data_IF_000166008346
#
_entry.id   IF_000166008346
#
_cell.length_a   1.000
_cell.length_b   1.000
_cell.length_c   1.000
_cell.angle_alpha   90.00
_cell.angle_beta   90.00
_cell.angle_gamma   90.00
#
_symmetry.space_group_name_H-M   'P 1'
#
loop_
_entity.id
_entity.type
_entity.pdbx_description
1 polymer ?
#
# COMPACT_ATOMS: atom_id res chain seq x y z
N UNK A 1 -5.78 5.20 -69.11
CA UNK A 1 -6.60 4.38 -67.33
C UNK A 1 -5.87 4.81 -66.36
N UNK A 2 -4.62 5.19 -66.54
CA UNK A 2 -3.73 5.42 -65.32
C UNK A 2 -3.96 6.76 -64.57
N UNK A 3 -4.63 7.88 -65.02
CA UNK A 3 -5.36 9.43 -64.38
C UNK A 3 -6.06 8.91 -63.34
N UNK A 4 -6.97 8.15 -63.25
CA UNK A 4 -8.06 7.61 -62.37
C UNK A 4 -7.55 7.27 -61.12
N UNK A 5 -6.37 6.28 -60.68
CA UNK A 5 -5.83 5.87 -59.81
C UNK A 5 -4.67 7.01 -59.06
N UNK A 6 -3.97 7.67 -59.72
CA UNK A 6 -3.34 8.84 -58.71
C UNK A 6 -4.39 9.81 -58.43
N UNK A 7 -5.94 10.00 -59.24
CA UNK A 7 -6.99 10.67 -58.17
C UNK A 7 -7.25 10.29 -56.98
N UNK A 8 -7.00 9.00 -57.12
CA UNK A 8 -7.86 8.53 -55.50
C UNK A 8 -6.96 8.61 -54.24
N UNK A 9 -5.48 8.09 -54.84
CA UNK A 9 -4.67 8.15 -53.40
C UNK A 9 -4.09 9.77 -53.38
N UNK A 10 -4.30 10.29 -53.96
CA UNK A 10 -4.23 11.67 -53.45
C UNK A 10 -5.34 12.53 -52.36
N UNK A 11 -6.59 11.94 -52.83
CA UNK A 11 -7.93 12.13 -51.62
C UNK A 11 -7.51 11.30 -50.10
N UNK A 12 -7.02 10.47 -50.23
CA UNK A 12 -6.73 9.48 -48.72
C UNK A 12 -5.93 10.03 -47.71
N UNK A 13 -5.13 11.20 -48.57
CA UNK A 13 -3.83 11.61 -47.36
C UNK A 13 -4.69 13.12 -46.77
N UNK A 14 -5.73 13.74 -47.03
CA UNK A 14 -5.79 15.29 -46.75
C UNK A 14 -7.08 15.01 -45.68
N UNK A 15 -6.92 13.71 -44.51
CA UNK A 15 -8.03 13.51 -43.73
C UNK A 15 -7.35 13.19 -42.60
N UNK A 16 -5.96 12.89 -41.98
CA UNK A 16 -4.97 12.85 -41.15
C UNK A 16 -4.91 14.17 -40.10
N UNK A 17 -5.51 14.85 -39.70
CA UNK A 17 -5.55 16.07 -38.89
C UNK A 17 -5.19 15.59 -37.38
N UNK A 18 -3.56 15.48 -37.24
CA UNK A 18 -3.23 15.02 -35.78
C UNK A 18 -2.19 16.70 -35.14
N UNK A 19 -3.01 17.83 -36.06
CA UNK A 19 -2.48 19.32 -35.64
C UNK A 19 -3.24 19.66 -34.42
N UNK A 20 -2.74 20.19 -33.17
CA UNK A 20 -3.36 20.20 -32.34
C UNK A 20 -3.04 22.22 -31.74
N UNK A 21 -3.83 23.12 -32.06
CA UNK A 21 -3.94 24.40 -31.57
C UNK A 21 -3.94 25.03 -30.56
N UNK A 22 -3.20 25.58 -29.69
CA UNK A 22 -3.70 26.23 -28.55
C UNK A 22 -4.55 27.61 -28.69
N UNK A 23 -5.88 27.41 -28.72
CA UNK A 23 -6.46 28.43 -29.21
C UNK A 23 -6.99 29.21 -30.86
N UNK A 24 -6.41 28.23 -31.76
CA UNK A 24 -6.09 28.39 -32.95
C UNK A 24 -7.26 27.30 -33.41
N UNK A 25 -7.97 27.76 -34.43
CA UNK A 25 -8.56 27.07 -35.30
C UNK A 25 -7.69 26.73 -36.74
N UNK A 26 -6.62 26.74 -36.80
CA UNK A 26 -5.63 26.76 -37.56
C UNK A 26 -4.03 26.76 -37.45
N UNK A 27 -3.96 25.45 -36.90
CA UNK A 27 -2.38 25.57 -36.13
C UNK A 27 -1.66 25.06 -37.22
N UNK A 28 -0.62 26.10 -37.23
CA UNK A 28 0.38 26.06 -38.54
C UNK A 28 1.56 24.89 -37.89
N UNK A 29 1.98 24.42 -37.12
CA UNK A 29 2.71 23.54 -36.49
C UNK A 29 2.01 22.38 -35.74
N UNK A 30 3.25 21.14 -35.43
CA UNK A 30 2.71 20.72 -34.62
C UNK A 30 2.86 20.39 -32.66
N UNK A 31 2.40 20.07 -32.03
CA UNK A 31 3.09 20.11 -31.07
C UNK A 31 3.77 19.28 -30.66
N UNK A 32 5.19 19.54 -30.35
CA UNK A 32 5.86 18.04 -29.88
C UNK A 32 6.26 18.26 -28.41
N UNK A 33 5.50 17.74 -27.34
CA UNK A 33 6.05 17.84 -26.01
C UNK A 33 7.09 17.02 -24.81
N UNK A 34 8.49 17.16 -25.81
CA UNK A 34 9.68 16.73 -24.93
C UNK A 34 10.01 16.78 -23.68
N UNK A 35 9.21 16.46 -22.67
CA UNK A 35 9.46 16.74 -21.46
C UNK A 35 8.17 16.91 -20.58
N UNK A 36 8.03 16.89 -18.87
CA UNK A 36 7.05 16.69 -17.96
C UNK A 36 6.00 18.01 -18.34
N UNK A 37 4.87 17.70 -18.24
CA UNK A 37 3.73 18.77 -18.47
C UNK A 37 3.73 18.84 -16.88
N UNK A 38 3.29 20.47 -16.62
CA UNK A 38 3.36 21.16 -15.33
C UNK A 38 1.56 21.62 -15.37
N UNK A 39 0.86 21.06 -14.61
CA UNK A 39 -0.69 21.89 -14.78
C UNK A 39 -1.40 21.98 -13.24
N UNK A 40 -2.12 23.19 -13.59
CA UNK A 40 -2.89 23.34 -11.58
C UNK A 40 -3.67 22.64 -11.27
N UNK A 41 -4.43 21.37 -12.28
CA UNK A 41 -5.43 20.46 -11.85
C UNK A 41 -5.09 19.30 -12.82
N UNK A 42 -6.32 18.44 -12.55
CA UNK A 42 -6.81 17.28 -13.29
C UNK A 42 -8.56 17.56 -13.25
N UNK A 43 -8.47 17.92 -14.80
CA UNK A 43 -9.88 17.82 -14.76
C UNK A 43 -10.14 15.95 -15.57
N UNK A 44 -11.05 15.49 -14.55
CA UNK A 44 -11.48 14.23 -14.84
C UNK A 44 -13.12 14.29 -15.42
N UNK A 45 -13.69 13.70 -16.99
CA UNK A 45 -14.74 13.72 -17.39
C UNK A 45 -16.03 12.87 -16.57
N UNK A 46 -16.64 13.94 -16.25
CA UNK A 46 -18.07 13.75 -15.07
C UNK A 46 -19.05 13.95 -16.48
N UNK A 47 -19.78 12.91 -16.58
CA UNK A 47 -19.61 11.21 -15.69
C UNK A 47 -17.80 10.64 -15.98
N UNK A 48 -17.68 9.73 -15.50
CA UNK A 48 -16.04 9.12 -15.44
C UNK A 48 -17.14 8.21 -16.24
N UNK A 49 -16.36 7.88 -17.68
CA UNK A 49 -16.32 6.57 -18.92
C UNK A 49 -16.23 5.68 -17.48
N UNK A 50 -17.65 4.23 -18.10
CA UNK A 50 -17.12 3.39 -17.83
C UNK A 50 -15.92 2.22 -17.93
N UNK A 51 -15.04 1.93 -17.49
CA UNK A 51 -14.13 1.26 -17.76
C UNK A 51 -14.39 -0.18 -19.09
N UNK A 52 -13.61 -0.36 -19.76
CA UNK A 52 -13.99 -1.47 -21.22
C UNK A 52 -13.53 -2.29 -20.37
N UNK A 53 -13.84 -3.56 -20.87
CA UNK A 53 -13.26 -5.28 -20.60
C UNK A 53 -11.75 -5.21 -21.04
N UNK A 54 -11.01 -4.26 -21.81
CA UNK A 54 -9.75 -4.61 -22.08
C UNK A 54 -9.00 -3.30 -21.89
N UNK A 55 -8.79 -2.97 -21.20
CA UNK A 55 -8.23 -1.04 -20.89
C UNK A 55 -6.87 -1.68 -19.72
N UNK A 56 -6.31 -0.94 -20.18
CA UNK A 56 -4.70 -1.21 -19.27
C UNK A 56 -4.92 -0.09 -18.58
N UNK A 57 -5.13 0.20 -17.12
CA UNK A 57 -5.06 1.19 -15.91
C UNK A 57 -3.56 1.89 -15.54
N UNK A 58 -3.37 3.11 -15.37
CA UNK A 58 -2.74 3.88 -14.49
C UNK A 58 -2.75 4.65 -13.50
N UNK A 59 -2.27 3.81 -12.86
CA UNK A 59 -2.76 4.68 -10.85
C UNK A 59 -1.94 6.05 -11.62
N UNK A 60 -2.67 7.04 -11.41
CA UNK A 60 -2.12 8.59 -11.28
C UNK A 60 -2.33 9.60 -10.14
N UNK A 61 -1.10 9.92 -9.86
CA UNK A 61 -0.67 10.39 -8.80
C UNK A 61 0.31 11.81 -8.74
N UNK A 62 -0.97 12.79 -8.07
CA UNK A 62 -0.38 13.91 -7.64
C UNK A 62 0.79 14.67 -7.06
N UNK A 63 1.49 15.12 -6.99
CA UNK A 63 2.62 15.57 -6.43
C UNK A 63 2.11 16.78 -5.88
N UNK A 64 2.11 16.84 -4.29
CA UNK A 64 1.45 17.98 -3.59
C UNK A 64 2.15 19.23 -4.17
N UNK A 65 1.73 20.41 -3.74
CA UNK A 65 2.67 21.99 -3.60
C UNK A 65 4.11 21.34 -3.26
N UNK A 66 4.91 22.28 -3.80
CA UNK A 66 5.01 23.02 -5.05
C UNK A 66 5.41 22.72 -6.32
N UNK A 67 5.35 20.95 -6.64
CA UNK A 67 5.72 20.47 -7.53
C UNK A 67 4.43 20.47 -8.23
N UNK A 68 3.10 20.14 -7.61
CA UNK A 68 1.81 19.81 -8.66
C UNK A 68 2.47 19.04 -9.89
N UNK A 69 3.40 17.98 -9.80
CA UNK A 69 3.37 17.21 -11.05
C UNK A 69 1.95 16.49 -11.18
N UNK A 70 1.54 15.82 -12.09
CA UNK A 70 0.86 14.78 -12.43
C UNK A 70 1.79 13.76 -12.64
N UNK A 71 1.93 12.30 -11.96
CA UNK A 71 2.80 11.24 -12.83
C UNK A 71 2.41 10.05 -12.85
N UNK A 72 2.21 9.43 -13.72
CA UNK A 72 1.54 7.72 -13.60
C UNK A 72 2.65 6.98 -12.50
N UNK A 73 1.84 6.34 -12.09
CA UNK A 73 2.59 5.21 -11.23
C UNK A 73 2.80 4.05 -12.44
N UNK A 74 4.80 4.62 -11.77
CA UNK A 74 5.25 3.67 -12.72
C UNK A 74 5.65 2.05 -12.30
N UNK A 75 4.68 1.84 -13.08
CA UNK A 75 4.94 -0.03 -12.91
C UNK A 75 5.74 -0.86 -13.15
N UNK A 76 7.20 -0.10 -13.35
CA UNK A 76 8.11 -0.96 -13.24
C UNK A 76 9.14 -0.43 -11.93
N UNK A 77 8.40 -1.20 -10.62
CA UNK A 77 8.85 -1.82 -9.47
C UNK A 77 10.34 -1.40 -9.66
N UNK A 78 10.81 -0.50 -9.29
CA UNK A 78 12.37 -0.34 -8.63
C UNK A 78 12.72 -1.28 -7.54
N UNK A 79 13.13 -2.39 -7.51
CA UNK A 79 13.32 -2.91 -6.29
C UNK A 79 12.92 -2.61 -4.95
N UNK A 80 13.63 -0.98 -4.14
CA UNK A 80 13.01 -0.16 -3.47
C UNK A 80 12.18 0.77 -3.10
N UNK A 81 11.38 0.91 -4.25
CA UNK A 81 10.48 2.36 -4.04
C UNK A 81 9.27 1.14 -3.83
N UNK A 82 8.83 1.43 -2.52
CA UNK A 82 7.53 1.35 -1.76
C UNK A 82 5.88 1.26 -2.84
N UNK A 83 5.30 -0.01 -2.78
CA UNK A 83 3.72 0.32 -3.40
C UNK A 83 2.89 1.25 -2.42
N UNK A 84 1.86 1.64 -2.58
CA UNK A 84 1.06 2.47 -1.91
C UNK A 84 0.37 1.50 -0.80
N UNK A 85 0.74 0.24 -0.94
CA UNK A 85 0.10 -0.92 -0.08
C UNK A 85 1.54 -2.01 -0.39
N UNK A 86 2.00 -2.61 0.89
CA UNK A 86 3.32 -3.69 0.49
C UNK A 86 2.50 -4.53 1.42
N UNK A 87 3.12 -5.93 1.04
CA UNK A 87 3.07 -6.98 1.70
C UNK A 87 4.33 -7.60 2.14
N UNK A 88 5.13 -7.18 3.04
CA UNK A 88 6.16 -7.63 3.54
C UNK A 88 6.33 -8.97 4.51
N UNK A 89 6.81 -9.97 5.09
CA UNK A 89 7.00 -11.09 5.64
C UNK A 89 8.44 -10.51 6.18
N UNK A 90 8.00 -11.17 7.71
CA UNK A 90 9.31 -11.80 8.89
C UNK A 90 9.53 -12.74 8.84
N UNK A 91 10.72 -13.30 9.19
CA UNK A 91 11.13 -14.59 9.62
C UNK A 91 11.98 -14.06 11.20
N UNK A 92 11.75 -14.22 12.03
CA UNK A 92 12.10 -13.90 13.46
C UNK A 92 12.54 -14.94 14.51
N UNK A 93 13.83 -15.15 14.37
CA UNK A 93 13.94 -16.49 15.35
C UNK A 93 14.46 -15.58 16.41
N UNK A 94 13.73 -16.40 17.40
CA UNK A 94 13.07 -16.01 18.80
C UNK A 94 14.89 -15.80 19.89
N UNK A 95 14.77 -15.00 20.47
CA UNK A 95 15.88 -15.40 22.28
C UNK A 95 16.17 -16.97 22.47
N UNK A 96 16.78 -17.67 22.12
CA UNK A 96 17.68 -18.79 22.69
C UNK A 96 17.35 -19.24 24.16
N UNK A 97 16.90 -17.90 25.00
CA UNK A 97 16.35 -18.48 26.48
C UNK A 97 14.58 -18.71 26.52
N UNK A 98 14.22 -18.02 26.06
CA UNK A 98 12.62 -17.98 26.17
C UNK A 98 12.42 -18.53 25.12
N UNK A 99 12.64 -18.99 23.42
CA UNK A 99 12.63 -19.50 22.60
C UNK A 99 11.21 -19.33 21.95
N UNK A 100 9.91 -18.32 22.47
CA UNK A 100 9.35 -17.46 21.60
C UNK A 100 8.93 -16.64 21.66
N UNK A 101 9.75 -15.70 22.55
CA UNK A 101 9.84 -14.15 23.03
C UNK A 101 10.78 -13.61 21.89
N UNK A 102 10.19 -12.43 21.21
CA UNK A 102 10.32 -11.00 20.55
C UNK A 102 10.00 -9.71 21.11
N UNK A 103 11.41 -9.60 22.13
CA UNK A 103 10.68 -8.22 22.96
C UNK A 103 10.29 -6.87 22.06
N UNK A 104 11.29 -6.35 21.12
CA UNK A 104 11.30 -5.12 20.46
C UNK A 104 12.05 -5.67 19.25
N UNK A 105 11.34 -6.68 17.97
CA UNK A 105 12.09 -6.44 16.27
C UNK A 105 12.32 -5.12 15.58
N UNK A 106 13.26 -4.59 15.41
CA UNK A 106 12.92 -3.24 14.82
C UNK A 106 13.09 -3.44 13.04
N UNK A 107 11.53 -2.90 12.90
CA UNK A 107 11.59 -3.42 11.61
C UNK A 107 12.28 -2.40 10.24
N UNK A 108 12.82 -1.46 10.60
CA UNK A 108 13.67 -0.27 9.92
C UNK A 108 12.20 0.66 8.98
N UNK A 109 10.92 -0.02 9.38
CA UNK A 109 10.10 1.35 8.67
C UNK A 109 9.73 2.04 8.63
N UNK A 110 9.96 2.91 8.18
CA UNK A 110 9.67 4.79 9.03
C UNK A 110 8.19 4.77 9.50
N UNK A 111 7.96 5.27 10.49
CA UNK A 111 6.94 5.10 11.37
C UNK A 111 6.26 6.65 10.96
N UNK A 112 6.43 7.48 10.30
CA UNK A 112 5.97 8.61 10.45
C UNK A 112 5.45 8.83 8.35
N UNK A 113 6.06 7.87 7.81
CA UNK A 113 5.57 7.71 6.58
C UNK A 113 4.60 6.40 6.05
N UNK A 114 5.14 5.63 6.83
CA UNK A 114 4.04 4.06 6.38
C UNK A 114 3.29 3.61 7.98
N UNK A 115 1.90 3.34 7.83
CA UNK A 115 1.45 2.52 8.79
C UNK A 115 1.39 1.14 8.15
N UNK A 116 2.05 0.17 9.55
CA UNK A 116 2.16 -1.44 9.29
C UNK A 116 1.14 -1.77 10.36
N UNK A 117 0.24 -2.91 9.87
CA UNK A 117 -1.28 -3.88 10.22
C UNK A 117 -0.37 -5.06 10.11
N UNK A 118 -0.63 -6.06 11.18
CA UNK A 118 0.04 -7.38 11.21
C UNK A 118 -1.17 -7.65 10.86
N UNK A 119 -0.93 -8.88 9.42
CA UNK A 119 -1.80 -9.10 8.73
C UNK A 119 -2.27 -10.91 8.98
N UNK A 120 -1.35 -11.31 9.46
CA UNK A 120 -1.50 -12.87 9.65
C UNK A 120 -0.01 -13.16 10.36
N UNK A 121 -0.04 -14.54 11.49
CA UNK A 121 1.17 -14.93 12.05
C UNK A 121 1.11 -16.27 12.22
N UNK A 122 2.47 -16.89 12.46
CA UNK A 122 2.80 -18.13 12.28
C UNK A 122 3.78 -18.42 13.07
N UNK A 123 3.79 -19.50 13.99
CA UNK A 123 4.89 -19.81 15.35
C UNK A 123 4.96 -21.30 14.92
N UNK A 124 6.24 -21.87 14.81
CA UNK A 124 6.81 -23.14 14.69
C UNK A 124 6.87 -24.23 15.61
N UNK A 125 6.86 -23.60 16.88
CA UNK A 125 6.87 -24.56 17.68
C UNK A 125 5.72 -25.03 19.10
N UNK A 126 4.89 -25.76 19.60
CA UNK A 126 4.18 -25.92 20.29
C UNK A 126 4.28 -25.00 22.19
N UNK A 127 3.64 -24.35 22.47
CA UNK A 127 4.21 -23.96 23.84
C UNK A 127 3.22 -24.74 24.75
N UNK A 128 3.42 -24.74 26.16
CA UNK A 128 3.25 -25.39 27.13
C UNK A 128 3.07 -24.42 28.50
N UNK A 129 1.55 -24.17 28.73
CA UNK A 129 1.65 -23.77 30.54
C UNK A 129 2.85 -24.69 31.06
N UNK A 130 3.67 -24.09 32.12
CA UNK A 130 4.29 -24.84 33.37
C UNK A 130 3.05 -24.84 34.70
N UNK A 131 2.09 -24.75 34.71
CA UNK A 131 1.11 -25.06 34.97
C UNK A 131 -0.09 -26.33 35.27
N UNK A 132 -0.47 -26.50 36.45
CA UNK A 132 -1.62 -27.66 36.20
C UNK A 132 -2.77 -27.79 35.56
N UNK A 133 -3.30 -25.99 35.50
CA UNK A 133 -4.54 -25.94 35.01
C UNK A 133 -3.99 -25.23 33.64
N UNK A 134 -5.49 -25.97 32.97
CA UNK A 134 -5.69 -26.03 31.29
C UNK A 134 -5.37 -24.86 30.56
N UNK A 135 -4.53 -23.66 30.73
CA UNK A 135 -4.35 -22.83 30.00
C UNK A 135 -4.27 -22.61 28.63
N UNK A 136 -5.47 -21.99 27.51
CA UNK A 136 -5.33 -22.14 26.39
C UNK A 136 -3.88 -20.91 26.03
N UNK A 137 -2.86 -21.04 25.45
CA UNK A 137 -2.23 -19.93 25.05
C UNK A 137 -2.56 -19.34 23.76
N UNK A 138 -2.99 -17.57 24.15
CA UNK A 138 -3.30 -16.70 23.43
C UNK A 138 -1.87 -15.56 23.46
N UNK A 139 -1.65 -15.95 21.79
CA UNK A 139 -0.41 -14.73 21.56
C UNK A 139 -0.41 -13.49 21.58
N UNK A 140 0.44 -12.89 22.38
CA UNK A 140 0.39 -11.59 22.56
C UNK A 140 1.25 -10.91 21.20
N UNK A 141 0.16 -10.55 20.30
CA UNK A 141 1.01 -9.72 19.04
C UNK A 141 0.98 -8.66 18.51
N UNK A 142 1.88 -7.37 18.38
CA UNK A 142 1.18 -6.35 17.82
C UNK A 142 3.20 -5.45 17.22
N UNK A 143 2.18 -4.69 16.53
CA UNK A 143 3.49 -3.37 15.85
C UNK A 143 2.87 -2.99 16.71
N UNK A 144 4.05 -1.50 17.25
CA UNK A 144 4.05 -0.44 17.69
C UNK A 144 5.32 0.73 17.17
N UNK A 145 4.97 1.67 17.00
CA UNK A 145 6.24 2.88 16.66
C UNK A 145 6.35 3.09 17.54
N UNK A 146 7.72 3.43 17.72
CA UNK A 146 9.32 4.10 18.71
C UNK A 146 10.22 4.17 18.27
N UNK A 147 10.81 5.39 18.42
CA UNK A 147 12.09 6.40 17.96
C UNK A 147 11.87 5.77 16.01
N UNK A 148 10.91 6.68 15.69
CA UNK A 148 10.54 7.12 14.38
C UNK A 148 10.66 5.49 13.34
N UNK A 149 9.97 4.74 13.92
CA UNK A 149 10.43 3.01 13.07
C UNK A 149 9.37 2.15 13.80
N UNK A 150 8.67 1.01 13.19
CA UNK A 150 8.11 0.28 13.63
C UNK A 150 8.80 -1.09 13.92
N UNK A 151 8.38 -0.99 15.17
CA UNK A 151 8.64 -2.25 16.23
C UNK A 151 7.82 -3.45 16.27
N UNK A 152 8.18 -4.66 16.01
CA UNK A 152 7.11 -5.91 16.08
C UNK A 152 7.45 -6.23 17.64
N UNK A 153 6.30 -6.76 18.47
CA UNK A 153 6.84 -7.96 19.37
C UNK A 153 5.74 -8.82 19.05
N UNK A 154 5.84 -9.82 19.44
CA UNK A 154 4.84 -11.45 19.35
C UNK A 154 6.14 -12.68 20.51
N UNK A 155 4.64 -13.06 21.44
CA UNK A 155 5.20 -13.69 22.62
C UNK A 155 4.36 -14.67 22.75
N UNK A 156 4.08 -15.79 23.53
CA UNK A 156 3.22 -16.34 24.43
C UNK A 156 3.75 -16.38 25.42
N UNK A 157 3.10 -14.88 26.02
CA UNK A 157 3.25 -14.60 27.48
C UNK A 157 2.71 -15.41 28.68
N UNK A 158 3.93 -15.81 29.21
CA UNK A 158 3.51 -16.65 30.63
C UNK A 158 3.65 -18.17 30.34
N UNK A 159 3.76 -19.02 28.80
CA UNK A 159 3.89 -20.18 28.19
C UNK A 159 5.76 -19.79 27.48
N UNK A 160 6.12 -21.16 27.37
CA UNK A 160 7.33 -21.26 26.73
C UNK A 160 6.82 -22.77 25.21
N UNK A 161 8.13 -22.45 24.73
CA UNK A 161 8.55 -23.88 24.29
C UNK A 161 8.98 -25.06 25.15
N UNK A 162 9.03 -26.05 24.90
CA UNK A 162 9.86 -26.83 26.19
C UNK A 162 11.17 -26.75 25.56
N UNK A 163 12.24 -27.11 26.97
CA UNK A 163 13.60 -26.91 26.92
C UNK A 163 14.42 -27.62 25.63
N UNK A 164 13.89 -28.77 25.43
CA UNK A 164 14.54 -30.03 24.43
C UNK A 164 13.80 -29.09 23.37
N UNK A 165 12.94 -28.40 22.86
CA UNK A 165 13.06 -27.99 21.59
C UNK A 165 13.58 -26.99 20.79
N UNK A 166 14.06 -27.17 19.67
CA UNK A 166 14.57 -25.53 18.81
C UNK A 166 13.69 -24.14 19.17
N UNK A 167 15.10 -23.26 19.14
CA UNK A 167 14.41 -22.22 19.34
C UNK A 167 13.07 -21.68 18.36
N UNK A 168 11.48 -21.28 18.55
CA UNK A 168 11.16 -21.06 17.59
C UNK A 168 11.30 -19.68 16.83
N UNK A 169 10.42 -19.27 15.80
CA UNK A 169 10.43 -19.02 14.82
C UNK A 169 9.07 -18.11 14.26
N UNK A 170 8.60 -17.02 14.61
CA UNK A 170 7.98 -16.24 14.58
C UNK A 170 7.90 -15.71 12.41
N UNK A 171 6.56 -15.88 12.26
CA UNK A 171 6.48 -15.75 10.92
C UNK A 171 5.46 -14.61 10.83
N UNK A 172 6.06 -13.02 10.83
CA UNK A 172 5.06 -12.46 10.88
C UNK A 172 4.34 -12.04 9.25
N UNK A 173 3.45 -11.77 8.84
CA UNK A 173 3.07 -10.92 7.78
C UNK A 173 2.57 -9.38 7.79
N UNK A 174 3.20 -8.86 7.50
CA UNK A 174 2.54 -6.77 7.34
C UNK A 174 2.24 -6.81 6.31
N UNK A 175 1.13 -5.79 6.23
CA UNK A 175 0.39 -4.79 5.34
C UNK A 175 1.20 -3.26 5.50
N UNK A 176 1.80 -2.96 4.80
CA UNK A 176 2.32 -2.03 4.97
C UNK A 176 2.26 -1.23 3.44
N UNK A 177 1.18 0.28 4.25
CA UNK A 177 0.51 1.12 3.85
C UNK A 177 1.44 2.95 3.64
N UNK A 178 1.17 3.16 2.53
CA UNK A 178 1.93 4.86 2.49
C UNK A 178 1.11 5.34 3.03
N UNK A 179 1.30 6.03 4.22
CA UNK A 179 0.30 7.35 5.16
C UNK A 179 -0.45 8.02 4.16
N UNK A 180 -0.39 8.51 3.00
CA UNK A 180 -0.83 9.55 2.55
C UNK A 180 -1.60 9.11 1.47
N UNK A 181 -2.14 7.66 1.86
CA UNK A 181 -3.25 6.81 1.25
C UNK A 181 -3.44 5.93 2.68
N UNK A 182 -3.76 6.43 3.63
CA UNK A 182 -4.29 5.46 4.60
C UNK A 182 -4.24 6.25 6.09
N UNK A 183 -5.75 6.43 6.62
CA UNK A 183 -6.30 7.10 7.63
C UNK A 183 -6.15 6.65 8.90
N UNK A 184 -5.62 6.97 9.83
CA UNK A 184 -5.41 6.12 11.23
C UNK A 184 -6.46 6.74 12.00
N UNK A 185 -7.44 6.07 12.65
CA UNK A 185 -8.04 6.74 13.75
C UNK A 185 -8.43 5.70 15.06
N UNK A 186 -7.49 6.37 16.22
CA UNK A 186 -7.11 5.56 17.21
C UNK A 186 -8.34 6.56 18.15
N UNK A 187 -8.92 5.74 18.48
CA UNK A 187 -10.44 6.12 19.89
C UNK A 187 -10.51 5.02 20.89
N UNK A 188 -10.08 5.20 22.18
CA UNK A 188 -11.09 4.40 23.61
C UNK A 188 -12.33 4.79 23.71
N UNK A 189 -13.00 3.58 23.57
CA UNK A 189 -14.45 3.08 23.51
C UNK A 189 -14.60 2.23 25.77
N UNK A 190 -15.50 3.33 25.94
CA UNK A 190 -15.80 2.28 27.38
C UNK A 190 -17.07 1.57 26.77
N UNK A 191 -17.19 0.69 27.75
CA UNK A 191 -18.44 -0.47 27.99
C UNK A 191 -19.26 0.08 28.92
N UNK A 192 -19.05 0.73 29.65
CA UNK A 192 -19.41 1.30 31.21
C UNK A 192 -19.99 0.07 32.07
N UNK A 193 -19.12 -0.80 32.35
CA UNK A 193 -19.64 -1.55 32.80
C UNK A 193 -20.45 -2.88 32.53
N UNK A 194 -20.47 -2.23 31.37
CA UNK A 194 -21.54 -3.75 30.49
C UNK A 194 -21.02 -4.68 29.71
N UNK A 195 -21.82 -5.54 28.97
CA UNK A 195 -21.41 -6.74 28.31
C UNK A 195 -21.28 -5.93 27.03
N UNK A 196 -22.31 -5.20 26.62
CA UNK A 196 -22.94 -4.48 24.99
C UNK A 196 -22.60 -3.05 25.26
N UNK A 197 -21.94 -2.66 23.75
CA UNK A 197 -22.10 -0.98 23.65
C UNK A 197 -22.16 -0.76 22.36
N UNK A 198 -21.54 0.72 22.11
CA UNK A 198 -21.67 1.36 20.63
C UNK A 198 -20.65 2.25 20.58
N UNK A 199 -19.95 2.70 19.62
CA UNK A 199 -19.08 3.27 19.77
C UNK A 199 -19.94 5.22 19.57
N UNK A 200 -19.66 6.48 20.08
CA UNK A 200 -20.26 7.01 20.46
C UNK A 200 -20.66 8.05 18.72
N UNK A 201 -19.87 7.70 18.21
CA UNK A 201 -20.28 8.61 16.83
C UNK A 201 -19.78 7.23 15.64
N UNK A 202 -20.04 7.32 14.50
CA UNK A 202 -19.44 6.27 13.37
C UNK A 202 -18.14 6.95 13.30
N UNK A 203 -17.14 6.40 12.69
CA UNK A 203 -15.83 6.78 12.77
C UNK A 203 -15.59 7.28 10.95
N UNK A 204 -15.91 6.56 9.99
CA UNK A 204 -16.25 6.89 9.11
C UNK A 204 -17.80 7.02 8.31
N UNK A 205 -17.86 7.57 7.23
CA UNK A 205 -19.15 8.19 6.58
C UNK A 205 -18.51 7.66 5.25
#
# INVERSE_FOLDING_TARGET
MTKVISAVLFVSAALLNAQVGINTKTPEKELSVNGSMKTSGMVFKNPMEKLGSDENYTFVIKSPAPENKITAYNDTFVPNSPAPINLIQFKITCDPSDKDWVNQFDTKINSNKFLVVISSFGFTQPVRTYSADWLTPVPQIFAYSSGDTWKLKADYQGFAPDSSLPTGVWTLNLLVFDRAYAKEVNKTQDLGASTTGSAAAPLIQ
#
